data_IF_716430583646
#
_entry.id   IF_716430583646
#
_cell.length_a   1.000
_cell.length_b   1.000
_cell.length_c   1.000
_cell.angle_alpha   90.00
_cell.angle_beta   90.00
_cell.angle_gamma   90.00
#
_symmetry.space_group_name_H-M   'P 1'
#
loop_
_entity.id
_entity.type
_entity.pdbx_description
1 polymer ?
#
# COMPACT_ATOMS: atom_id res chain seq x y z
N UNK A 1 1.51 24.95 58.01
CA UNK A 1 0.97 25.51 56.96
C UNK A 1 1.59 25.83 55.90
N UNK A 2 3.01 25.75 55.50
CA UNK A 2 3.98 25.37 54.35
C UNK A 2 3.88 24.42 54.06
N UNK A 3 3.71 23.17 54.42
CA UNK A 3 3.35 22.00 53.76
C UNK A 3 2.07 21.78 52.85
N UNK A 4 1.29 22.48 53.79
CA UNK A 4 -0.21 22.71 52.78
C UNK A 4 -0.05 23.58 51.02
N UNK A 5 0.40 24.47 51.24
CA UNK A 5 0.64 25.03 50.17
C UNK A 5 1.68 24.36 49.31
N UNK A 6 2.55 24.18 49.68
CA UNK A 6 3.68 23.18 48.66
C UNK A 6 2.81 21.83 47.48
N UNK A 7 2.14 21.28 48.79
CA UNK A 7 1.08 20.22 47.87
C UNK A 7 -0.15 20.88 46.55
N UNK A 8 -0.71 22.39 47.35
CA UNK A 8 -1.35 22.93 46.40
C UNK A 8 -0.63 23.07 45.39
N UNK A 9 0.27 23.76 45.26
CA UNK A 9 0.61 24.62 44.23
C UNK A 9 1.86 23.20 43.28
N UNK A 10 2.12 22.23 43.85
CA UNK A 10 1.92 20.90 43.08
C UNK A 10 1.24 20.30 42.01
N UNK A 11 -0.42 20.42 42.93
CA UNK A 11 -1.69 19.77 42.20
C UNK A 11 -1.71 20.87 41.42
N UNK A 12 -2.25 22.47 41.67
CA UNK A 12 -1.79 23.11 40.47
C UNK A 12 -1.33 23.14 39.23
N UNK A 13 0.19 22.97 39.45
CA UNK A 13 0.88 22.63 38.53
C UNK A 13 1.15 21.83 37.85
N UNK A 14 0.11 20.10 38.31
CA UNK A 14 -0.12 19.30 37.65
C UNK A 14 -1.58 19.66 36.50
N UNK A 15 -2.50 20.01 37.57
CA UNK A 15 -3.83 20.42 35.95
C UNK A 15 -3.64 21.18 35.54
N UNK A 16 -2.36 22.31 35.15
CA UNK A 16 -1.94 23.19 34.43
C UNK A 16 -1.51 22.82 32.86
N UNK A 17 -0.41 21.70 33.58
CA UNK A 17 0.49 20.30 32.43
C UNK A 17 -0.82 19.34 31.88
N UNK A 18 -1.30 18.97 32.66
CA UNK A 18 -2.23 17.81 32.23
C UNK A 18 -3.15 18.50 30.96
N UNK A 19 -3.64 19.74 31.73
CA UNK A 19 -4.49 20.63 30.57
C UNK A 19 -3.91 21.33 29.14
N UNK A 20 -2.41 21.38 29.02
CA UNK A 20 -1.75 21.70 28.34
C UNK A 20 -1.35 20.81 27.47
N UNK A 21 -1.55 19.49 27.57
CA UNK A 21 -1.24 18.27 27.15
C UNK A 21 -2.46 17.98 26.14
N UNK A 22 -3.50 18.08 27.04
CA UNK A 22 -4.24 17.73 26.48
C UNK A 22 -5.16 18.80 24.95
N UNK A 23 -4.80 19.95 25.53
CA UNK A 23 -4.75 21.12 24.33
C UNK A 23 -4.09 20.87 22.81
N UNK A 24 -3.12 20.84 23.47
CA UNK A 24 -2.04 20.17 22.06
C UNK A 24 -2.40 18.80 21.21
N UNK A 25 -3.09 18.03 22.40
CA UNK A 25 -3.27 16.61 21.57
C UNK A 25 -4.48 17.02 20.49
N UNK A 26 -5.74 17.75 21.06
CA UNK A 26 -6.74 18.00 20.08
C UNK A 26 -6.16 19.22 19.25
N UNK A 27 -5.39 19.77 19.27
CA UNK A 27 -4.96 20.79 17.96
C UNK A 27 -4.31 19.97 16.85
N UNK A 28 -3.20 18.54 17.73
CA UNK A 28 -2.56 17.90 16.57
C UNK A 28 -3.60 17.02 15.76
N UNK A 29 -5.03 16.61 16.81
CA UNK A 29 -6.18 15.60 16.31
C UNK A 29 -6.52 16.63 15.11
N UNK A 30 -6.93 17.43 15.58
CA UNK A 30 -7.52 18.65 14.76
C UNK A 30 -6.57 18.98 12.96
N UNK A 31 -5.38 19.32 13.24
CA UNK A 31 -4.42 19.58 12.37
C UNK A 31 -4.23 18.11 11.41
N UNK A 32 -4.01 17.08 11.82
CA UNK A 32 -4.10 15.81 11.14
C UNK A 32 -4.89 15.56 10.71
N UNK A 33 -6.80 15.52 10.88
CA UNK A 33 -8.10 15.45 10.33
C UNK A 33 -7.96 16.85 8.95
N UNK A 34 -7.61 17.95 9.22
CA UNK A 34 -7.41 18.87 8.18
C UNK A 34 -6.25 18.49 7.28
N UNK A 35 -5.65 17.77 7.47
CA UNK A 35 -4.73 17.65 6.21
C UNK A 35 -5.11 16.39 5.93
N UNK A 36 -5.54 15.17 6.36
CA UNK A 36 -6.73 14.27 5.76
C UNK A 36 -7.95 14.86 4.42
N UNK A 37 -8.33 15.80 5.02
CA UNK A 37 -9.63 16.26 4.27
C UNK A 37 -8.70 17.32 2.99
N UNK A 38 -7.47 17.54 3.29
CA UNK A 38 -7.26 17.95 1.56
C UNK A 38 -6.06 17.46 1.20
N UNK A 39 -6.14 16.42 1.31
CA UNK A 39 -5.71 15.00 0.53
C UNK A 39 -7.29 14.27 -0.13
N UNK A 40 -8.30 14.72 0.32
CA UNK A 40 -9.32 13.42 -0.15
C UNK A 40 -10.09 14.59 -0.93
N UNK A 41 -10.12 15.68 -0.45
CA UNK A 41 -10.45 16.97 -1.68
C UNK A 41 -10.65 18.27 -1.89
N UNK A 42 -9.04 18.84 -1.26
CA UNK A 42 -8.61 19.80 -1.77
C UNK A 42 -8.49 20.01 -3.49
N UNK A 43 -7.76 21.19 -3.43
CA UNK A 43 -7.56 21.49 -4.76
C UNK A 43 -6.20 21.16 -4.96
N UNK A 44 -5.97 21.33 -6.21
CA UNK A 44 -4.40 20.57 -6.90
C UNK A 44 -3.23 21.23 -5.87
N UNK A 45 -3.52 22.59 -5.82
CA UNK A 45 -2.70 23.16 -5.30
C UNK A 45 -1.92 22.66 -3.48
N UNK A 46 -3.96 22.64 -3.06
CA UNK A 46 -3.53 22.20 -1.79
C UNK A 46 -2.70 20.53 -1.61
N UNK A 47 -3.56 19.72 -2.45
CA UNK A 47 -2.58 18.62 -2.16
C UNK A 47 -1.14 18.27 -2.66
N UNK A 48 -0.89 19.37 -3.31
CA UNK A 48 0.78 18.89 -3.78
C UNK A 48 1.94 20.26 -2.11
N UNK A 49 0.86 20.88 -1.52
CA UNK A 49 1.21 21.64 -0.14
C UNK A 49 1.44 20.52 0.81
N UNK A 50 0.46 19.27 0.96
CA UNK A 50 0.47 18.42 1.82
C UNK A 50 1.39 17.73 1.64
N UNK A 51 1.63 16.79 0.17
CA UNK A 51 2.74 16.05 -0.51
C UNK A 51 4.17 16.66 0.34
N UNK A 52 4.41 18.05 -0.10
CA UNK A 52 5.47 18.30 0.68
C UNK A 52 5.99 17.97 1.46
N UNK A 53 4.50 18.66 2.45
CA UNK A 53 4.98 18.89 4.10
C UNK A 53 5.33 17.02 4.70
N UNK A 54 4.69 16.25 3.77
CA UNK A 54 4.79 14.55 3.83
C UNK A 54 6.89 14.75 3.79
N UNK A 55 6.92 14.95 2.37
CA UNK A 55 8.21 14.40 2.32
C UNK A 55 8.84 15.86 2.58
N UNK A 56 8.62 16.71 3.70
CA UNK A 56 9.85 17.43 4.12
C UNK A 56 10.43 16.61 5.45
N UNK A 57 9.07 16.16 6.46
CA UNK A 57 9.00 15.53 7.33
C UNK A 57 10.12 13.96 7.20
N UNK A 58 9.72 13.35 6.10
CA UNK A 58 10.28 12.10 5.51
C UNK A 58 11.74 12.58 5.98
N UNK A 59 11.97 13.67 4.91
CA UNK A 59 13.69 14.15 4.93
C UNK A 59 13.82 14.61 5.99
N UNK A 60 13.23 15.28 7.18
CA UNK A 60 14.17 15.49 8.30
C UNK A 60 14.24 13.88 8.95
N UNK A 61 13.40 12.88 9.08
CA UNK A 61 13.67 11.59 9.83
C UNK A 61 14.67 10.79 9.22
N UNK A 62 15.69 11.13 8.14
CA UNK A 62 16.65 10.47 7.17
C UNK A 62 16.23 9.60 6.18
N UNK A 63 14.85 10.18 5.69
CA UNK A 63 14.49 9.34 4.27
C UNK A 63 15.10 10.23 3.12
N UNK A 64 15.85 9.72 2.42
CA UNK A 64 16.86 10.26 1.22
C UNK A 64 16.49 9.20 0.34
N UNK A 65 16.12 9.62 -0.88
CA UNK A 65 15.89 9.31 -2.35
C UNK A 65 15.64 7.85 -2.04
N UNK A 66 14.73 7.19 -1.62
CA UNK A 66 14.39 5.88 -2.03
C UNK A 66 14.56 5.79 -3.41
N UNK A 67 15.06 4.50 -4.01
CA UNK A 67 15.06 4.22 -5.29
C UNK A 67 13.77 3.00 -5.53
N UNK A 68 13.28 2.57 -4.90
CA UNK A 68 12.46 1.79 -4.82
C UNK A 68 11.04 1.50 -3.84
N UNK A 69 10.04 1.64 -3.75
CA UNK A 69 8.71 1.82 -2.98
C UNK A 69 8.69 0.22 -3.05
N UNK A 70 7.81 -0.12 -2.01
CA UNK A 70 7.43 -1.64 -2.06
C UNK A 70 6.07 -1.84 -1.27
N UNK A 71 5.07 -1.98 -1.46
CA UNK A 71 4.05 -1.84 -1.02
C UNK A 71 3.76 -3.55 -0.32
N UNK A 72 3.94 -3.90 1.22
CA UNK A 72 4.06 -5.20 2.05
C UNK A 72 2.36 -5.66 2.35
N UNK A 73 1.78 -5.96 1.11
CA UNK A 73 0.59 -6.69 1.30
C UNK A 73 0.34 -7.99 2.12
N UNK A 74 -1.06 -8.56 2.23
CA UNK A 74 -1.44 -9.88 3.45
C UNK A 74 -0.22 -10.52 3.09
N UNK A 75 0.80 -11.15 4.51
CA UNK A 75 1.48 -12.52 4.29
C UNK A 75 3.17 -11.64 3.75
N UNK A 76 3.13 -10.72 3.46
CA UNK A 76 4.45 -10.09 3.23
C UNK A 76 5.19 -9.22 4.10
N UNK A 77 4.66 -8.85 5.00
CA UNK A 77 4.97 -8.13 6.19
C UNK A 77 6.67 -8.30 7.18
N UNK A 78 6.98 -9.72 6.92
CA UNK A 78 8.24 -10.12 7.08
C UNK A 78 9.40 -9.41 6.48
N UNK A 79 8.81 -9.09 5.00
CA UNK A 79 10.16 -8.71 4.43
C UNK A 79 10.45 -7.13 4.55
N UNK A 80 9.64 -6.65 5.70
CA UNK A 80 10.05 -5.63 5.97
C UNK A 80 10.87 -5.41 7.22
N UNK A 81 11.43 -6.48 7.96
CA UNK A 81 12.49 -7.14 8.46
C UNK A 81 13.98 -7.48 7.92
N UNK A 82 13.79 -7.78 6.51
CA UNK A 82 15.03 -8.11 6.09
C UNK A 82 16.01 -6.30 5.91
N UNK A 83 15.00 -5.67 5.53
CA UNK A 83 15.97 -4.89 5.42
C UNK A 83 17.16 -4.28 6.60
N UNK A 84 18.14 -3.67 5.92
CA UNK A 84 19.11 -3.38 6.84
C UNK A 84 19.46 -1.66 7.20
N UNK A 85 19.66 -1.40 8.40
CA UNK A 85 19.82 -0.03 8.57
C UNK A 85 18.30 0.57 8.84
N UNK A 86 17.34 0.05 9.69
CA UNK A 86 15.77 0.37 9.01
C UNK A 86 15.97 2.26 9.92
N UNK A 87 15.15 2.93 9.25
CA UNK A 87 14.26 3.79 10.26
C UNK A 87 13.04 3.18 9.53
N UNK A 88 11.94 3.09 10.93
CA UNK A 88 11.41 2.73 11.06
C UNK A 88 9.86 3.97 11.79
N UNK A 89 8.94 4.88 10.90
CA UNK A 89 7.92 5.66 10.96
C UNK A 89 7.17 4.82 11.03
N UNK A 90 5.69 5.53 12.31
CA UNK A 90 4.21 4.79 12.30
C UNK A 90 3.36 5.88 10.91
N UNK A 91 2.62 5.66 10.31
CA UNK A 91 1.93 6.23 9.63
C UNK A 91 1.26 7.65 10.45
N UNK A 92 0.56 7.29 11.47
CA UNK A 92 0.23 8.57 12.41
C UNK A 92 1.21 9.52 12.17
N UNK A 93 2.31 9.67 12.40
CA UNK A 93 3.28 10.24 12.60
C UNK A 93 3.80 11.03 11.61
N UNK A 94 3.28 10.74 10.06
CA UNK A 94 3.65 10.90 9.00
C UNK A 94 2.39 12.13 8.41
N UNK A 95 2.29 13.57 8.39
CA UNK A 95 1.57 14.49 8.05
C UNK A 95 0.75 13.46 6.42
N UNK A 96 -0.77 13.61 6.59
CA UNK A 96 -1.29 13.35 5.59
C UNK A 96 -1.60 11.92 5.27
N UNK A 97 -0.73 11.05 5.91
CA UNK A 97 -0.49 9.91 5.59
C UNK A 97 -1.84 9.25 6.53
N UNK A 98 -2.84 8.54 5.39
CA UNK A 98 -3.92 7.69 6.47
C UNK A 98 -3.49 6.47 7.52
N UNK A 99 -4.40 6.31 8.83
CA UNK A 99 -3.94 5.33 9.82
C UNK A 99 -4.38 3.84 8.51
N UNK A 100 -3.24 2.90 8.64
CA UNK A 100 -4.04 1.87 8.38
C UNK A 100 -4.70 0.69 9.38
N UNK A 101 -5.85 0.26 9.14
CA UNK A 101 -6.84 -0.48 10.00
C UNK A 101 -7.15 -1.92 9.92
N UNK A 102 -6.84 -2.62 8.58
CA UNK A 102 -6.48 -4.15 8.19
C UNK A 102 -5.49 -4.54 8.80
N UNK A 103 -6.62 -6.22 9.38
CA UNK A 103 -5.54 -6.88 9.98
C UNK A 103 -4.20 -7.43 9.42
N UNK A 104 -3.03 -7.63 10.39
CA UNK A 104 -1.88 -8.19 9.77
C UNK A 104 -0.99 -6.67 9.20
N UNK A 105 -1.95 -5.27 8.95
CA UNK A 105 -0.92 -4.60 8.49
C UNK A 105 -0.25 -3.71 9.76
N UNK A 106 1.18 -3.73 9.68
CA UNK A 106 1.68 -3.07 10.79
C UNK A 106 1.64 -1.10 11.44
N UNK A 107 1.45 -0.87 9.83
CA UNK A 107 0.63 0.29 9.73
C UNK A 107 2.26 1.36 9.97
N UNK A 108 3.27 1.30 9.26
CA UNK A 108 4.40 2.16 9.37
C UNK A 108 5.42 2.07 8.20
N UNK A 109 6.16 2.86 7.67
CA UNK A 109 6.56 2.89 6.83
C UNK A 109 8.34 2.61 7.34
N UNK A 110 8.78 2.26 6.45
CA UNK A 110 10.37 1.16 6.45
C UNK A 110 11.36 1.54 5.60
N UNK A 111 12.23 2.21 5.81
CA UNK A 111 13.10 2.83 4.76
C UNK A 111 14.53 2.34 4.78
N UNK A 112 15.40 1.75 4.64
CA UNK A 112 16.90 1.34 4.17
C UNK A 112 17.30 1.14 3.40
N UNK A 113 18.50 0.36 3.33
CA UNK A 113 19.13 -0.79 2.31
C UNK A 113 18.61 -2.14 2.19
N UNK A 114 18.41 -2.81 1.05
CA UNK A 114 18.22 -3.68 0.54
C UNK A 114 19.08 -4.18 -0.41
N UNK A 115 19.83 -4.96 -0.86
CA UNK A 115 20.96 -5.16 -1.90
C UNK A 115 21.16 -4.27 -2.54
N UNK A 116 22.07 -3.77 -1.72
CA UNK A 116 22.38 -1.85 -2.17
C UNK A 116 21.52 -0.85 -3.14
N UNK A 117 20.33 -1.47 -2.92
CA UNK A 117 19.43 -0.57 -3.51
C UNK A 117 18.38 0.61 -1.84
N UNK A 118 18.03 1.70 -2.04
CA UNK A 118 17.57 2.08 -0.91
C UNK A 118 15.88 2.16 -1.17
N UNK A 119 15.61 1.20 0.00
CA UNK A 119 14.21 0.52 -0.35
C UNK A 119 13.38 1.54 1.11
N UNK A 120 11.79 2.10 0.05
CA UNK A 120 10.68 2.47 1.76
C UNK A 120 9.80 1.53 1.22
N UNK A 121 9.76 0.55 2.23
CA UNK A 121 8.73 -0.41 2.26
C UNK A 121 7.33 0.28 3.19
N UNK A 122 6.23 0.23 2.77
CA UNK A 122 5.03 0.36 3.03
C UNK A 122 4.07 -1.15 3.92
N UNK A 123 4.66 -0.96 5.12
CA UNK A 123 4.38 -2.14 6.33
C UNK A 123 2.66 -2.17 6.11
N UNK A 124 2.36 -2.82 5.48
CA UNK A 124 0.22 -2.11 5.38
C UNK A 124 0.06 -1.33 4.39
N UNK A 125 -1.11 -1.29 3.93
CA UNK A 125 -1.58 -0.66 2.77
C UNK A 125 -3.19 -0.06 3.72
N UNK A 126 -3.44 0.54 2.84
CA UNK A 126 -5.23 1.22 2.81
C UNK A 126 -6.42 0.83 1.28
N UNK A 127 -7.33 0.39 1.65
CA UNK A 127 -8.32 -0.14 1.26
C UNK A 127 -9.37 0.81 1.11
N UNK A 128 -10.25 0.42 0.34
CA UNK A 128 -11.32 1.24 -0.29
C UNK A 128 -12.78 1.04 0.55
N UNK A 129 -12.63 -0.29 1.26
CA UNK A 129 -13.59 -0.79 1.86
C UNK A 129 -13.18 -0.35 3.43
N UNK A 130 -12.11 0.13 3.69
CA UNK A 130 -11.84 1.09 5.12
C UNK A 130 -12.72 2.29 5.33
N UNK A 131 -13.15 2.82 4.19
CA UNK A 131 -13.87 3.83 4.09
C UNK A 131 -12.74 4.78 3.47
N UNK A 132 -11.52 4.56 2.91
CA UNK A 132 -10.75 5.60 2.27
C UNK A 132 -11.51 6.19 1.11
N UNK A 133 -10.73 7.16 0.62
CA UNK A 133 -11.17 7.61 -1.00
C UNK A 133 -9.83 7.04 -1.70
N UNK A 134 -10.12 6.88 -3.10
CA UNK A 134 -9.23 6.60 -4.24
C UNK A 134 -7.68 7.27 -3.99
N UNK A 135 -8.11 8.88 -3.55
CA UNK A 135 -7.14 9.58 -3.46
C UNK A 135 -5.90 9.50 -2.48
N UNK A 136 -6.78 9.65 -1.22
CA UNK A 136 -6.05 8.88 0.00
C UNK A 136 -5.17 7.89 0.15
N UNK A 137 -5.81 6.70 -0.65
CA UNK A 137 -4.91 5.17 -1.01
C UNK A 137 -3.83 5.51 -1.76
N UNK A 138 -3.61 6.36 -2.30
CA UNK A 138 -2.07 6.96 -3.53
C UNK A 138 -1.35 7.61 -2.52
N UNK A 139 -1.88 8.53 -2.19
CA UNK A 139 -1.16 9.93 -1.07
C UNK A 139 0.04 9.23 -0.82
N UNK A 140 0.58 8.32 -0.24
CA UNK A 140 1.86 7.95 0.38
C UNK A 140 2.62 7.61 -1.09
N UNK A 141 2.21 7.09 -1.88
CA UNK A 141 3.13 6.87 -3.07
C UNK A 141 3.03 7.65 -3.66
N UNK A 142 2.85 9.06 -3.54
CA UNK A 142 2.85 10.22 -4.58
C UNK A 142 4.00 10.93 -3.59
N UNK A 143 4.22 11.00 -2.46
CA UNK A 143 5.21 11.42 -1.38
C UNK A 143 6.86 10.90 -1.77
N UNK A 144 6.47 9.20 -1.51
CA UNK A 144 7.90 8.49 -1.92
C UNK A 144 8.36 8.49 -3.54
N UNK A 145 7.42 8.98 -4.19
CA UNK A 145 7.61 9.45 -5.42
C UNK A 145 8.48 10.42 -5.71
N UNK A 146 7.73 11.68 -5.06
CA UNK A 146 8.17 13.02 -4.82
C UNK A 146 9.68 12.94 -4.40
N UNK A 147 9.70 12.09 -3.12
CA UNK A 147 11.62 12.00 -2.53
C UNK A 147 12.60 11.16 -3.74
N UNK A 148 12.05 11.04 -4.78
CA UNK A 148 13.01 10.38 -5.93
C UNK A 148 12.69 8.82 -6.35
N UNK A 149 11.56 7.68 -5.83
CA UNK A 149 11.62 6.99 -6.41
C UNK A 149 11.16 6.54 -7.96
N UNK A 150 11.56 5.63 -8.46
CA UNK A 150 11.57 5.36 -9.67
C UNK A 150 10.92 4.08 -9.98
N UNK A 151 10.61 3.51 -8.84
CA UNK A 151 10.08 2.19 -9.17
C UNK A 151 9.06 1.60 -7.78
N UNK A 152 8.00 0.96 -8.07
CA UNK A 152 7.35 0.28 -7.56
C UNK A 152 7.21 -1.34 -7.45
N UNK A 153 7.28 -1.76 -6.53
CA UNK A 153 6.80 -2.87 -6.52
C UNK A 153 5.50 -3.19 -5.25
N UNK A 154 4.25 -3.79 -5.89
CA UNK A 154 2.92 -3.93 -5.68
C UNK A 154 2.87 -5.63 -5.18
N UNK A 155 2.57 -6.01 -3.66
CA UNK A 155 2.07 -6.73 -3.55
C UNK A 155 0.50 -7.22 -3.22
N UNK A 156 -0.03 -8.45 -2.95
CA UNK A 156 -1.00 -8.66 -2.45
C UNK A 156 -1.32 -9.69 -2.29
N UNK A 157 -2.56 -9.94 -1.59
CA UNK A 157 -3.62 -11.90 -1.47
C UNK A 157 -4.41 -11.37 -2.02
N UNK A 158 -4.68 -12.51 -3.45
CA UNK A 158 -6.09 -12.87 -3.95
C UNK A 158 -6.43 -14.06 -4.29
N UNK A 159 -7.77 -14.01 -4.61
CA UNK A 159 -8.58 -14.86 -4.81
C UNK A 159 -7.98 -15.94 -5.97
N UNK A 160 -7.59 -16.75 -6.67
CA UNK A 160 -7.82 -17.32 -8.21
C UNK A 160 -9.15 -17.36 -9.19
N UNK A 161 -8.85 -17.19 -10.59
CA UNK A 161 -9.87 -17.28 -11.06
C UNK A 161 -10.17 -18.30 -12.08
N UNK A 162 -9.02 -18.43 -12.23
CA UNK A 162 -8.06 -18.99 -13.45
C UNK A 162 -8.23 -20.45 -13.09
N UNK A 163 -8.80 -21.86 -14.15
CA UNK A 163 -8.99 -22.71 -13.36
C UNK A 163 -7.37 -23.24 -14.05
N UNK A 164 -6.57 -22.58 -14.37
CA UNK A 164 -5.46 -23.54 -14.75
C UNK A 164 -4.37 -23.30 -13.61
N UNK A 165 -4.65 -22.54 -12.65
CA UNK A 165 -3.67 -22.16 -11.59
C UNK A 165 -3.77 -23.14 -10.25
N UNK A 166 -2.66 -22.88 -9.63
CA UNK A 166 -2.70 -24.20 -8.44
C UNK A 166 -2.69 -23.65 -7.62
N UNK A 167 -2.81 -23.70 -5.85
CA UNK A 167 -2.61 -22.97 -5.04
C UNK A 167 -1.70 -22.96 -4.65
N UNK A 168 -0.85 -22.14 -3.74
CA UNK A 168 0.86 -21.76 -3.46
C UNK A 168 1.47 -21.44 -4.14
N UNK A 169 1.20 -20.70 -5.24
CA UNK A 169 1.82 -19.94 -6.47
C UNK A 169 1.74 -17.92 -6.28
N UNK A 170 2.88 -17.56 -6.90
CA UNK A 170 2.01 -16.07 -7.01
C UNK A 170 2.27 -16.12 -8.55
N UNK A 171 1.54 -15.07 -8.70
CA UNK A 171 0.83 -14.17 -10.14
C UNK A 171 1.93 -13.37 -10.28
N UNK A 172 2.84 -12.72 -11.48
CA UNK A 172 2.78 -11.42 -11.98
C UNK A 172 1.41 -10.63 -12.50
N UNK A 173 1.20 -9.63 -12.06
CA UNK A 173 0.01 -8.70 -12.63
C UNK A 173 0.45 -8.33 -14.03
N UNK A 174 -0.16 -8.79 -15.10
CA UNK A 174 -0.28 -8.26 -16.48
C UNK A 174 -0.81 -7.11 -16.83
N UNK A 175 -1.84 -7.19 -16.08
CA UNK A 175 -3.34 -5.62 -16.52
C UNK A 175 -4.28 -5.95 -15.27
N UNK A 176 -4.66 -4.92 -15.37
CA UNK A 176 -6.18 -4.84 -14.14
C UNK A 176 -7.49 -4.98 -15.24
N UNK A 177 -8.38 -5.37 -14.48
CA UNK A 177 -9.78 -4.96 -14.55
C UNK A 177 -10.32 -4.47 -13.35
N UNK A 178 -10.46 -2.53 -13.23
CA UNK A 178 -11.25 -2.04 -12.20
C UNK A 178 -12.75 -2.19 -12.09
N UNK A 179 -13.23 -2.96 -11.09
CA UNK A 179 -14.69 -2.94 -10.88
C UNK A 179 -15.27 -2.04 -9.21
N UNK A 180 -14.45 -0.98 -9.23
CA UNK A 180 -14.73 -0.38 -7.99
C UNK A 180 -15.57 1.07 -8.26
N UNK A 181 -15.80 1.05 -9.52
CA UNK A 181 -16.74 2.02 -10.23
C UNK A 181 -15.93 3.79 -9.68
N UNK A 182 -14.19 3.71 -9.17
CA UNK A 182 -13.74 4.93 -8.86
C UNK A 182 -12.59 5.07 -9.46
N UNK A 183 -11.98 5.75 -9.36
CA UNK A 183 -10.78 6.28 -10.05
C UNK A 183 -9.64 7.66 -9.17
N UNK A 184 -8.60 6.89 -8.86
CA UNK A 184 -7.67 8.02 -7.60
C UNK A 184 -7.26 9.27 -9.00
N UNK A 185 -7.47 9.23 -9.65
CA UNK A 185 -7.33 10.99 -11.08
C UNK A 185 -8.44 11.54 -11.15
N UNK A 186 -9.83 11.38 -10.56
CA UNK A 186 -10.73 11.94 -10.42
C UNK A 186 -10.36 13.32 -9.74
N UNK A 187 -11.00 14.66 -10.79
CA UNK A 187 -11.10 15.50 -10.23
C UNK A 187 -9.75 16.38 -10.69
N UNK A 188 -9.46 17.16 -10.18
CA UNK A 188 -8.37 18.02 -10.62
C UNK A 188 -6.80 17.38 -11.05
N UNK A 189 -6.64 17.73 -11.46
CA UNK A 189 -5.00 16.81 -12.03
C UNK A 189 -4.25 17.76 -11.09
N UNK A 190 -2.75 16.69 -10.79
CA UNK A 190 -2.15 17.83 -10.21
C UNK A 190 -0.32 17.33 -11.03
N UNK A 191 -0.53 18.59 -11.88
CA UNK A 191 0.48 18.19 -13.11
C UNK A 191 1.85 18.63 -12.44
N UNK A 192 2.51 18.44 -11.18
CA UNK A 192 3.68 18.11 -11.34
C UNK A 192 3.51 16.72 -11.19
N UNK A 193 2.71 16.20 -10.82
CA UNK A 193 2.99 14.49 -10.80
C UNK A 193 3.23 13.93 -12.29
N UNK A 194 2.00 14.15 -12.84
CA UNK A 194 2.06 13.42 -14.40
C UNK A 194 0.42 14.00 -15.62
N UNK A 195 0.84 13.50 -16.64
CA UNK A 195 -0.58 14.08 -17.47
C UNK A 195 -2.03 13.77 -16.98
N UNK A 196 -2.68 14.71 -17.79
CA UNK A 196 -4.35 14.48 -17.12
C UNK A 196 -5.06 13.01 -17.39
N UNK A 197 -4.31 12.91 -18.46
CA UNK A 197 -4.90 11.63 -18.72
C UNK A 197 -3.96 10.15 -19.44
N UNK A 198 -3.20 9.49 -18.41
CA UNK A 198 -2.02 8.76 -18.06
C UNK A 198 -2.48 7.77 -19.16
N UNK A 199 -1.37 6.97 -19.81
CA UNK A 199 -1.72 5.89 -21.06
C UNK A 199 -1.36 4.95 -19.78
N UNK A 200 -2.56 3.57 -19.87
CA UNK A 200 -2.18 2.56 -18.89
C UNK A 200 -2.00 1.18 -19.50
N UNK A 201 -1.84 1.76 -20.92
CA UNK A 201 -1.30 -0.23 -21.94
C UNK A 201 -0.58 -0.30 -21.69
N UNK A 202 0.60 0.24 -20.69
CA UNK A 202 1.81 -0.36 -20.15
C UNK A 202 2.04 -0.16 -18.47
N UNK A 203 1.09 0.03 -18.05
CA UNK A 203 0.86 0.08 -16.50
C UNK A 203 1.64 -0.56 -15.68
N UNK A 204 1.95 -2.32 -15.88
CA UNK A 204 2.63 -2.61 -15.13
C UNK A 204 3.69 -2.97 -16.53
N UNK A 205 4.78 -2.54 -15.83
CA UNK A 205 5.98 -2.59 -16.94
C UNK A 205 6.64 -3.78 -17.78
N UNK A 206 6.56 -3.89 -18.98
CA UNK A 206 6.13 -5.00 -19.57
C UNK A 206 7.71 -5.51 -19.71
N UNK A 207 8.91 -5.11 -19.62
CA UNK A 207 10.40 -5.28 -19.59
C UNK A 207 10.69 -5.43 -18.22
N UNK A 208 10.05 -4.88 -17.29
CA UNK A 208 10.57 -5.33 -15.80
C UNK A 208 9.89 -6.41 -15.61
N UNK A 209 8.53 -6.88 -15.79
CA UNK A 209 8.25 -8.12 -15.40
C UNK A 209 8.73 -9.03 -16.10
N UNK A 210 9.09 -9.45 -17.42
CA UNK A 210 9.68 -10.45 -17.92
C UNK A 210 11.15 -10.58 -17.65
N UNK A 211 11.97 -9.48 -17.15
CA UNK A 211 12.89 -9.80 -16.42
C UNK A 211 13.16 -10.77 -15.01
N UNK A 212 11.79 -10.01 -13.76
CA UNK A 212 11.33 -10.77 -12.92
C UNK A 212 10.66 -12.07 -13.28
N UNK A 213 10.18 -12.67 -13.98
CA UNK A 213 9.46 -13.67 -14.65
C UNK A 213 10.64 -14.61 -14.91
N UNK A 214 11.93 -14.29 -15.75
CA UNK A 214 13.06 -15.02 -16.04
C UNK A 214 13.71 -15.29 -14.93
N UNK A 215 13.83 -14.61 -13.70
CA UNK A 215 14.56 -14.59 -12.86
C UNK A 215 14.05 -15.05 -11.73
N UNK A 216 12.75 -15.16 -11.44
CA UNK A 216 12.09 -16.43 -10.94
C UNK A 216 12.12 -17.73 -11.03
N UNK A 217 11.84 -18.16 -12.50
CA UNK A 217 12.02 -19.12 -12.92
C UNK A 217 13.69 -19.92 -12.79
N UNK A 218 14.18 -18.99 -13.26
CA UNK A 218 16.10 -19.28 -12.57
C UNK A 218 16.68 -19.69 -11.23
N UNK A 219 15.79 -18.98 -10.72
CA UNK A 219 15.70 -19.34 -9.01
C UNK A 219 14.83 -20.61 -8.47
N UNK A 220 13.90 -21.23 -9.42
CA UNK A 220 12.67 -22.03 -9.26
C UNK A 220 11.74 -21.84 -8.79
N UNK A 221 11.47 -21.05 -8.65
CA UNK A 221 10.07 -20.13 -8.62
C UNK A 221 8.78 -20.50 -9.17
N UNK A 222 8.13 -21.30 -8.92
CA UNK A 222 6.56 -20.75 -10.15
C UNK A 222 5.50 -19.61 -10.08
N UNK A 223 5.66 -19.27 -10.97
CA UNK A 223 4.94 -17.71 -10.54
C UNK A 223 4.12 -17.99 -11.93
N UNK A 224 3.18 -17.36 -11.82
CA UNK A 224 1.70 -17.35 -12.84
C UNK A 224 2.26 -15.69 -13.55
N UNK A 225 1.26 -15.66 -14.86
CA UNK A 225 1.45 -14.15 -15.45
C UNK A 225 -0.05 -13.83 -15.48
N UNK A 226 -1.06 -13.12 -15.22
CA UNK A 226 -2.47 -12.39 -15.65
C UNK A 226 -3.27 -11.45 -14.91
N UNK A 227 -4.03 -11.26 -15.52
CA UNK A 227 -4.98 -10.23 -14.94
C UNK A 227 -5.70 -10.46 -13.47
N UNK A 228 -5.34 -9.06 -13.32
CA UNK A 228 -6.26 -8.93 -11.78
C UNK A 228 -7.05 -8.14 -11.68
N UNK A 229 -8.50 -8.64 -11.31
CA UNK A 229 -9.89 -7.94 -10.94
C UNK A 229 -10.05 -7.18 -9.73
N UNK A 230 -10.16 -6.02 -9.38
CA UNK A 230 -10.40 -5.35 -8.40
C UNK A 230 -12.15 -5.11 -7.92
N UNK A 231 -12.52 -5.96 -7.37
CA UNK A 231 -13.70 -5.53 -6.46
C UNK A 231 -13.19 -4.21 -5.29
N UNK A 232 -14.44 -3.82 -4.84
CA UNK A 232 -14.69 -2.85 -3.77
C UNK A 232 -14.88 -3.56 -2.40
N UNK A 233 -14.93 -5.24 -2.06
CA UNK A 233 -15.35 -5.07 -1.06
C UNK A 233 -15.97 -4.67 -0.10
N UNK A 234 -16.30 -4.79 1.20
CA UNK A 234 -15.48 -5.72 1.98
C UNK A 234 -16.19 -7.16 1.98
N UNK A 235 -17.55 -7.66 1.64
CA UNK A 235 -17.69 -8.80 0.95
C UNK A 235 -17.10 -9.73 -0.08
N UNK A 236 -16.52 -10.84 0.19
CA UNK A 236 -16.04 -11.53 -0.69
C UNK A 236 -17.31 -11.52 -2.00
N UNK A 237 -16.68 -12.03 -3.06
CA UNK A 237 -17.36 -12.49 -4.52
C UNK A 237 -18.70 -12.59 -4.28
N UNK A 238 -19.47 -13.04 -4.87
CA UNK A 238 -20.56 -14.17 -5.38
C UNK A 238 -20.13 -15.08 -6.49
N UNK A 239 -20.43 -16.36 -6.07
CA UNK A 239 -20.34 -17.15 -7.69
C UNK A 239 -20.32 -16.60 -8.52
N UNK A 240 -21.57 -16.03 -8.79
CA UNK A 240 -22.20 -15.23 -9.88
C UNK A 240 -21.14 -14.05 -10.71
N UNK A 241 -20.82 -13.21 -9.98
CA UNK A 241 -19.73 -12.00 -10.03
C UNK A 241 -17.96 -12.89 -10.22
N UNK A 242 -17.75 -13.94 -9.76
CA UNK A 242 -16.84 -14.83 -9.97
C UNK A 242 -16.69 -15.00 -11.29
N UNK A 243 -17.91 -15.92 -12.24
CA UNK A 243 -18.45 -16.36 -13.72
C UNK A 243 -18.31 -15.08 -14.27
N UNK A 244 -18.64 -13.64 -13.94
CA UNK A 244 -18.66 -12.71 -14.80
C UNK A 244 -17.05 -12.63 -15.12
N UNK A 245 -16.39 -11.93 -13.78
CA UNK A 245 -14.74 -11.61 -14.08
C UNK A 245 -14.52 -12.64 -14.88
N UNK A 246 -14.65 -14.11 -15.01
CA UNK A 246 -13.43 -14.53 -15.42
C UNK A 246 -13.82 -14.47 -16.84
N UNK A 247 -15.27 -14.50 -17.41
CA UNK A 247 -16.15 -13.75 -18.98
C UNK A 247 -14.95 -12.78 -19.31
N UNK A 248 -15.12 -11.39 -18.20
CA UNK A 248 -14.08 -10.47 -18.91
C UNK A 248 -12.79 -10.48 -18.50
N UNK A 249 -12.53 -11.83 -18.89
CA UNK A 249 -10.97 -12.01 -18.43
C UNK A 249 -10.19 -11.73 -17.47
N UNK A 250 -10.74 -11.63 -15.90
CA UNK A 250 -9.89 -11.86 -15.20
C UNK A 250 -9.65 -13.42 -14.66
N UNK A 251 -7.85 -13.56 -14.41
CA UNK A 251 -7.56 -14.52 -13.55
C UNK A 251 -6.99 -15.06 -11.47
N UNK A 252 -7.48 -13.55 -11.16
CA UNK A 252 -7.77 -13.00 -10.10
C UNK A 252 -8.02 -12.14 -9.56
N UNK A 253 -8.96 -12.03 -8.54
CA UNK A 253 -9.72 -11.15 -7.90
C UNK A 253 -9.20 -10.65 -6.23
N UNK A 254 -9.79 -9.13 -5.75
CA UNK A 254 -9.21 -8.60 -4.86
C UNK A 254 -9.57 -7.27 -4.61
N UNK A 255 -9.53 -7.18 -3.29
CA UNK A 255 -9.67 -5.13 -3.12
C UNK A 255 -8.64 -4.24 -2.89
N UNK A 256 -7.88 -4.54 -3.43
CA UNK A 256 -6.81 -3.37 -3.76
C UNK A 256 -5.93 -3.36 -4.43
N UNK A 257 -4.79 -2.49 -4.71
CA UNK A 257 -3.88 -2.88 -5.82
C UNK A 257 -4.20 -1.84 -7.30
N UNK A 258 -5.17 -1.62 -7.89
CA UNK A 258 -5.60 -1.07 -8.72
C UNK A 258 -5.55 0.64 -8.19
N UNK A 259 -5.91 1.06 -7.39
CA UNK A 259 -5.59 2.62 -7.34
C UNK A 259 -4.34 3.23 -7.44
N UNK A 260 -3.19 2.39 -6.61
CA UNK A 260 -2.08 2.00 -6.02
C UNK A 260 -1.15 2.13 -7.72
N UNK A 261 -1.62 1.35 -8.62
CA UNK A 261 -1.38 0.36 -10.45
C UNK A 261 -1.60 2.04 -11.02
N UNK A 262 -2.54 2.64 -10.75
CA UNK A 262 -2.97 3.98 -11.92
C UNK A 262 -2.12 5.16 -11.34
N UNK A 263 -2.19 5.56 -9.36
CA UNK A 263 -1.31 6.33 -9.25
C UNK A 263 0.25 6.28 -9.53
N UNK A 264 1.05 5.09 -9.58
CA UNK A 264 2.33 4.90 -9.83
C UNK A 264 2.09 4.99 -11.52
N UNK A 265 1.12 4.73 -12.08
CA UNK A 265 1.60 5.06 -14.03
C UNK A 265 1.61 6.56 -13.89
N UNK A 266 0.52 7.06 -13.35
CA UNK A 266 0.39 8.88 -13.48
C UNK A 266 1.84 9.63 -12.88
N UNK A 267 2.38 8.77 -12.22
CA UNK A 267 3.96 9.85 -11.29
C UNK A 267 4.74 8.69 -12.03
N UNK A 268 4.69 8.01 -13.02
CA UNK A 268 5.68 7.52 -14.27
C UNK A 268 6.68 6.75 -13.60
N UNK A 269 6.13 6.25 -12.72
CA UNK A 269 6.89 5.07 -12.00
C UNK A 269 6.76 4.12 -12.84
N UNK A 270 8.01 3.38 -12.90
CA UNK A 270 7.98 1.57 -13.49
C UNK A 270 7.57 0.83 -12.34
N UNK A 271 6.03 -0.08 -12.48
CA UNK A 271 5.41 -0.79 -11.81
C UNK A 271 5.57 -2.21 -12.23
N UNK A 272 5.73 -3.58 -11.04
CA UNK A 272 5.50 -4.61 -11.08
C UNK A 272 4.22 -4.57 -9.99
N UNK A 273 3.56 -5.37 -10.16
CA UNK A 273 2.42 -6.42 -9.32
C UNK A 273 2.61 -7.78 -9.03
N UNK A 274 2.76 -7.99 -7.95
CA UNK A 274 2.80 -9.45 -7.15
C UNK A 274 1.74 -10.12 -6.64
N UNK A 275 1.00 -10.92 -7.22
CA UNK A 275 -0.19 -11.47 -6.35
C UNK A 275 0.35 -12.42 -5.72
N UNK A 276 -0.19 -12.70 -4.67
CA UNK A 276 -0.14 -14.53 -3.53
C UNK A 276 -1.44 -14.90 -3.63
N UNK A 277 -1.66 -15.68 -4.73
CA UNK A 277 -2.66 -16.84 -5.28
C UNK A 277 -2.70 -17.42 -3.65
N UNK A 278 -3.46 -16.75 -2.60
CA UNK A 278 -4.22 -17.43 -1.42
C UNK A 278 -5.19 -18.36 -1.24
N UNK A 279 -6.26 -18.41 -2.20
CA UNK A 279 -7.55 -19.03 -1.86
C UNK A 279 -7.79 -19.33 -3.44
N UNK A 280 -8.49 -20.43 -3.51
CA UNK A 280 -10.10 -20.26 -4.76
C UNK A 280 -10.81 -19.54 -4.90
N UNK A 281 -11.10 -18.69 -6.00
CA UNK A 281 -12.11 -17.80 -5.69
C UNK A 281 -13.88 -17.97 -5.77
N UNK A 282 -14.70 -16.90 -4.96
CA UNK A 282 -16.01 -17.44 -4.54
C UNK A 282 -16.18 -18.55 -5.32
N UNK A 283 -16.81 -19.64 -4.83
CA UNK A 283 -17.55 -20.63 -6.09
C UNK A 283 -16.45 -21.63 -6.79
N UNK A 284 -15.61 -21.53 -6.66
CA UNK A 284 -14.56 -22.57 -7.08
C UNK A 284 -14.08 -23.85 -6.07
N UNK A 285 -14.18 -23.28 -4.67
CA UNK A 285 -14.03 -24.61 -4.03
C UNK A 285 -14.78 -24.95 -2.95
N UNK A 286 -14.58 -26.04 -2.23
CA UNK A 286 -15.55 -26.56 -2.03
C UNK A 286 -16.08 -26.09 -0.60
N UNK A 287 -15.33 -25.12 0.27
CA UNK A 287 -15.04 -24.73 1.74
C UNK A 287 -15.83 -23.32 1.66
N UNK A 288 -16.42 -22.40 3.03
CA UNK A 288 -16.39 -20.88 2.67
C UNK A 288 -15.02 -20.95 2.74
N UNK A 289 -15.43 -19.21 1.99
CA UNK A 289 -13.91 -18.60 2.69
C UNK A 289 -13.89 -17.49 3.18
N UNK A 290 -12.60 -17.80 4.13
CA UNK A 290 -12.51 -16.93 5.94
C UNK A 290 -11.27 -16.25 5.46
N UNK A 291 -11.18 -15.28 5.79
CA UNK A 291 -9.98 -14.63 6.17
C UNK A 291 -8.73 -14.98 6.53
N UNK A 292 -8.56 -15.70 7.78
CA UNK A 292 -8.06 -16.94 7.89
C UNK A 292 -7.07 -17.71 7.52
N UNK A 293 -7.93 -17.80 6.28
CA UNK A 293 -7.45 -19.12 5.02
C UNK A 293 -6.28 -18.43 4.33
N UNK A 294 -6.58 -17.25 4.06
CA UNK A 294 -6.16 -16.07 3.42
C UNK A 294 -4.67 -15.76 4.10
N UNK A 295 -4.61 -15.37 5.13
CA UNK A 295 -3.49 -15.08 6.01
C UNK A 295 -2.88 -16.16 5.97
N UNK A 296 -2.89 -17.56 5.97
CA UNK A 296 -2.82 -18.92 6.52
C UNK A 296 -1.63 -19.20 5.05
N UNK A 297 -2.43 -19.02 3.90
CA UNK A 297 -1.91 -19.24 2.75
C UNK A 297 -0.88 -18.38 2.60
N UNK A 298 -1.09 -17.20 2.88
CA UNK A 298 0.25 -15.83 2.39
C UNK A 298 1.03 -16.40 3.69
N UNK A 299 1.45 -16.72 4.41
CA UNK A 299 2.21 -17.12 5.26
C UNK A 299 3.18 -18.11 4.90
N UNK A 300 2.21 -19.08 4.25
CA UNK A 300 3.05 -20.54 3.58
C UNK A 300 4.32 -20.44 2.59
N UNK A 301 3.34 -19.50 1.59
CA UNK A 301 3.90 -18.44 0.64
C UNK A 301 5.17 -17.86 0.95
N UNK A 302 5.70 -16.83 2.21
CA UNK A 302 6.28 -16.26 2.66
C UNK A 302 7.76 -15.89 2.17
N UNK A 303 8.14 -17.30 2.21
CA UNK A 303 9.89 -17.09 1.79
C UNK A 303 10.03 -17.09 -0.13
N UNK A 304 8.72 -17.59 -0.56
CA UNK A 304 9.19 -17.51 -2.36
C UNK A 304 8.39 -15.91 -2.42
N UNK A 305 7.79 -15.41 -1.98
CA UNK A 305 7.14 -13.98 -2.30
C UNK A 305 8.34 -12.62 -1.41
N UNK A 306 9.20 -13.34 -0.70
CA UNK A 306 10.39 -12.52 0.14
C UNK A 306 11.17 -12.60 -1.46
N UNK A 307 11.88 -13.95 -1.61
CA UNK A 307 12.71 -14.06 -2.80
C UNK A 307 11.91 -12.68 -4.49
N UNK A 308 10.66 -13.09 -4.70
CA UNK A 308 10.37 -12.51 -5.71
C UNK A 308 10.19 -11.22 -5.29
N UNK A 309 10.27 -10.17 -4.38
CA UNK A 309 10.32 -8.72 -3.91
C UNK A 309 11.56 -8.72 -4.06
N UNK A 310 12.83 -9.65 -3.73
CA UNK A 310 13.83 -9.42 -4.05
C UNK A 310 14.18 -9.50 -5.41
N UNK A 311 13.89 -10.26 -6.11
CA UNK A 311 14.29 -9.86 -7.91
C UNK A 311 13.87 -8.52 -8.04
N UNK A 312 12.70 -8.24 -7.88
CA UNK A 312 11.48 -7.27 -8.35
C UNK A 312 12.90 -5.83 -8.32
N UNK A 313 12.86 -5.62 -6.48
CA UNK A 313 13.54 -4.42 -5.98
C UNK A 313 15.21 -4.86 -6.91
N UNK A 314 15.75 -5.64 -7.20
CA UNK A 314 16.87 -5.66 -8.01
C UNK A 314 17.06 -5.26 -9.46
N UNK A 315 15.68 -6.49 -9.97
CA UNK A 315 15.60 -6.29 -11.36
C UNK A 315 15.76 -4.61 -12.52
#
# INVERSE_FOLDING_TARGET
>A
MKNFLSHAADAAGKMVTESTEFAEEKLNEARARRLADLVASGTAEEQVEVIKKAADFLMEKGIQRPEVIVTLGSGCGSYGDTIVNPVRISYEDIPGFPVSTAPGHRGQLIYGEKNGKKVACLSGRWHFYEGYNMKTIIFPLRVLARLGATRYVLTNASGWINEGYEPGHAMLITDHINMSGQNPLTGPNIDEIGCRFPDMSKAYTPELREKVFREAEAAGIQVYQGVYAMMPGPSFETPAEIRMLRTLGADAVGMSSVPEAIGAAHAGLELIGISCLANPAAGMGSQPLLEQDVIDASNRLSADLQKLIDIAVNA
#
